data_IF_845238351637
#
_entry.id   IF_845238351637
#
_cell.length_a   1.000
_cell.length_b   1.000
_cell.length_c   1.000
_cell.angle_alpha   90.00
_cell.angle_beta   90.00
_cell.angle_gamma   90.00
#
_symmetry.space_group_name_H-M   'P 1'
#
loop_
_entity.id
_entity.type
_entity.pdbx_description
1 polymer ?
#
# COMPACT_ATOMS: atom_id res chain seq x y z
N UNK A 1 34.44 5.79 -28.52
CA UNK A 1 33.05 5.05 -27.09
C UNK A 1 33.37 5.57 -26.32
N UNK A 2 32.60 6.86 -26.00
CA UNK A 2 31.99 7.15 -24.84
C UNK A 2 31.25 6.18 -23.91
N UNK A 3 31.14 5.74 -22.46
CA UNK A 3 30.24 5.61 -21.90
C UNK A 3 28.88 6.38 -22.01
N UNK A 4 27.36 5.55 -21.47
CA UNK A 4 26.50 6.33 -21.42
C UNK A 4 26.24 7.10 -20.18
N UNK A 5 26.38 8.24 -20.21
CA UNK A 5 25.94 9.01 -19.09
C UNK A 5 24.58 8.73 -18.40
N UNK A 6 24.68 7.93 -17.08
CA UNK A 6 23.32 7.75 -16.09
C UNK A 6 23.01 9.60 -16.08
N UNK A 7 21.85 9.58 -16.70
CA UNK A 7 20.57 11.25 -16.40
C UNK A 7 20.57 10.98 -15.22
N UNK A 8 20.60 11.40 -13.90
CA UNK A 8 19.81 11.51 -12.93
C UNK A 8 18.88 13.22 -13.20
N UNK A 9 17.98 12.41 -13.64
CA UNK A 9 16.57 13.74 -13.69
C UNK A 9 16.25 14.25 -12.54
N UNK A 10 16.34 15.18 -12.24
CA UNK A 10 15.61 16.50 -10.79
C UNK A 10 14.42 15.82 -11.32
N UNK A 11 13.33 15.72 -10.45
CA UNK A 11 12.05 15.74 -10.48
C UNK A 11 11.24 14.14 -10.75
N UNK A 12 11.37 13.06 -10.12
CA UNK A 12 10.16 12.16 -9.93
C UNK A 12 10.12 12.88 -8.68
N UNK A 13 8.54 12.81 -8.55
CA UNK A 13 7.73 13.31 -7.76
C UNK A 13 7.90 11.88 -6.91
N UNK A 14 7.63 11.93 -5.55
CA UNK A 14 7.85 10.75 -4.67
C UNK A 14 6.61 10.26 -4.29
N UNK A 15 6.97 9.10 -5.27
CA UNK A 15 5.27 7.97 -5.59
C UNK A 15 5.38 7.36 -4.30
N UNK A 16 4.31 7.23 -3.16
CA UNK A 16 4.08 7.04 -1.86
C UNK A 16 4.71 5.65 -2.02
N UNK A 17 5.58 5.18 -0.87
CA UNK A 17 6.54 4.16 -0.28
C UNK A 17 4.87 3.19 0.31
N UNK A 18 5.20 1.91 -0.59
CA UNK A 18 4.19 1.23 0.89
C UNK A 18 3.84 1.35 2.18
N UNK A 19 4.49 1.71 2.67
CA UNK A 19 4.52 2.43 4.07
C UNK A 19 3.14 3.24 4.84
N UNK A 20 1.97 2.19 4.91
CA UNK A 20 0.93 3.07 5.52
C UNK A 20 1.34 3.01 7.05
N UNK A 21 2.35 2.46 7.82
CA UNK A 21 2.78 2.23 8.65
C UNK A 21 3.70 3.59 9.43
N UNK A 22 3.43 4.95 9.79
CA UNK A 22 4.27 5.62 10.50
C UNK A 22 3.56 6.98 10.68
N UNK A 23 2.62 6.74 12.05
CA UNK A 23 2.23 8.35 12.58
C UNK A 23 2.53 7.67 13.92
N UNK A 24 3.30 8.10 14.67
CA UNK A 24 3.74 7.99 16.27
C UNK A 24 2.78 9.13 16.73
N UNK A 25 2.35 8.76 17.56
CA UNK A 25 2.38 9.30 19.64
C UNK A 25 1.63 9.26 20.25
N UNK A 26 1.62 8.00 21.09
CA UNK A 26 1.36 8.39 22.43
C UNK A 26 -0.43 8.08 23.32
N UNK A 27 -0.17 7.04 23.86
CA UNK A 27 -0.46 6.95 25.41
C UNK A 27 -0.75 5.68 25.98
N UNK A 28 -0.21 6.07 26.92
CA UNK A 28 -0.34 4.79 28.25
C UNK A 28 -1.70 4.59 28.67
N UNK A 29 -2.08 3.21 29.01
CA UNK A 29 -2.47 2.53 30.09
C UNK A 29 -3.01 1.18 30.63
N UNK A 30 -2.33 0.40 31.16
CA UNK A 30 -2.44 -0.95 31.99
C UNK A 30 -3.55 -1.26 32.33
N UNK A 31 -4.67 -2.63 31.86
CA UNK A 31 -4.80 -2.88 33.37
C UNK A 31 -5.31 -4.14 32.84
N UNK A 32 -4.75 -5.35 33.59
CA UNK A 32 -4.94 -6.57 33.86
C UNK A 32 -6.00 -6.71 34.64
N UNK A 33 -6.75 -8.25 34.39
CA UNK A 33 -7.16 -8.68 35.22
C UNK A 33 -7.61 -10.14 34.84
N UNK A 34 -7.47 -11.00 35.61
CA UNK A 34 -8.10 -12.60 35.23
C UNK A 34 -9.22 -12.84 35.87
N UNK A 35 -9.69 -13.75 35.08
CA UNK A 35 -10.16 -15.00 36.08
C UNK A 35 -11.04 -16.26 35.52
N UNK A 36 -9.90 -17.37 35.42
CA UNK A 36 -10.54 -18.55 35.52
C UNK A 36 -12.09 -19.15 36.32
N UNK A 37 -12.76 -20.00 35.60
CA UNK A 37 -13.36 -21.16 35.82
C UNK A 37 -13.93 -22.02 34.80
N UNK A 38 -13.40 -23.58 35.69
CA UNK A 38 -13.90 -24.76 34.95
C UNK A 38 -15.47 -25.24 35.07
N UNK A 39 -15.95 -25.97 33.99
CA UNK A 39 -17.35 -26.43 34.63
C UNK A 39 -17.55 -27.56 33.11
N UNK A 40 -17.20 -28.65 33.16
CA UNK A 40 -17.74 -29.69 32.25
C UNK A 40 -19.84 -29.81 31.84
N UNK A 41 -19.76 -30.45 30.76
CA UNK A 41 -20.54 -31.50 30.47
C UNK A 41 -21.59 -31.32 28.89
N UNK A 42 -21.22 -32.22 28.24
CA UNK A 42 -21.45 -33.49 27.69
C UNK A 42 -22.81 -33.75 27.32
N UNK A 43 -23.18 -33.56 25.38
CA UNK A 43 -24.15 -34.65 24.93
C UNK A 43 -25.35 -33.04 24.27
N UNK A 44 -25.46 -32.87 23.53
CA UNK A 44 -26.62 -33.20 22.69
C UNK A 44 -26.13 -32.94 21.29
N UNK A 45 -26.11 -34.12 20.27
CA UNK A 45 -25.44 -33.79 18.99
C UNK A 45 -27.53 -33.81 18.23
N UNK A 46 -27.03 -32.78 17.14
CA UNK A 46 -27.70 -32.88 15.68
C UNK A 46 -28.91 -31.29 15.41
N UNK A 47 -28.46 -30.66 14.91
CA UNK A 47 -29.02 -29.24 14.43
C UNK A 47 -29.21 -28.24 14.44
N UNK A 48 -27.76 -28.13 14.19
CA UNK A 48 -27.09 -26.92 13.65
C UNK A 48 -26.52 -26.47 12.62
N UNK A 49 -26.48 -27.21 11.43
CA UNK A 49 -25.64 -26.99 10.61
C UNK A 49 -26.52 -25.89 9.31
N UNK A 50 -27.62 -25.34 9.84
CA UNK A 50 -28.23 -24.44 8.62
C UNK A 50 -28.41 -22.94 9.35
N UNK A 51 -28.24 -22.49 10.50
CA UNK A 51 -28.25 -21.40 10.67
C UNK A 51 -27.17 -20.23 10.65
N UNK A 52 -25.97 -21.26 10.33
CA UNK A 52 -25.08 -19.94 9.93
C UNK A 52 -24.68 -19.67 8.98
N UNK A 53 -25.81 -19.69 7.75
CA UNK A 53 -25.64 -19.43 6.43
C UNK A 53 -26.38 -17.50 6.25
N UNK A 54 -27.32 -17.57 7.35
CA UNK A 54 -28.21 -16.19 6.96
C UNK A 54 -27.52 -15.18 8.00
N UNK A 55 -26.41 -15.66 8.46
CA UNK A 55 -26.46 -14.13 9.27
C UNK A 55 -25.44 -13.07 8.55
N UNK A 56 -24.90 -13.78 7.01
CA UNK A 56 -23.87 -12.80 6.25
C UNK A 56 -24.65 -12.26 4.91
N UNK A 57 -26.17 -12.05 5.23
CA UNK A 57 -26.94 -11.23 4.02
C UNK A 57 -27.44 -10.16 5.00
N UNK A 58 -27.29 -9.91 6.56
CA UNK A 58 -27.75 -8.53 7.04
C UNK A 58 -26.89 -7.90 6.71
N UNK A 59 -25.52 -8.08 6.66
CA UNK A 59 -24.37 -6.89 6.80
C UNK A 59 -23.83 -6.29 5.48
N UNK A 60 -24.36 -6.62 4.46
CA UNK A 60 -24.74 -5.73 3.17
C UNK A 60 -25.27 -4.82 2.57
N UNK A 61 -26.33 -4.69 3.80
CA UNK A 61 -27.65 -3.95 3.35
C UNK A 61 -27.32 -2.36 3.43
N UNK A 62 -26.49 -1.95 4.03
CA UNK A 62 -25.68 -0.80 4.23
C UNK A 62 -24.36 -0.59 3.26
N UNK A 63 -24.17 -0.14 1.87
CA UNK A 63 -22.53 -0.57 1.19
C UNK A 63 -22.21 0.72 1.89
N UNK A 64 -22.53 1.35 2.23
CA UNK A 64 -21.98 3.02 3.10
C UNK A 64 -21.35 2.41 3.92
N UNK A 65 -21.94 1.96 5.22
CA UNK A 65 -21.45 1.66 6.65
C UNK A 65 -20.38 0.40 6.92
N UNK A 66 -20.53 -0.28 5.32
CA UNK A 66 -19.34 -1.00 5.19
C UNK A 66 -18.07 -0.71 4.53
N UNK A 67 -18.02 0.26 4.02
CA UNK A 67 -17.17 1.32 3.53
C UNK A 67 -16.31 2.35 4.90
N UNK A 68 -17.39 2.69 5.34
CA UNK A 68 -17.27 3.15 6.69
C UNK A 68 -16.18 2.81 7.94
N UNK A 69 -16.87 1.55 8.07
CA UNK A 69 -15.96 0.51 9.09
C UNK A 69 -14.87 -0.04 8.30
N UNK A 70 -14.58 -0.43 7.08
CA UNK A 70 -12.98 -0.86 6.17
C UNK A 70 -12.71 0.61 6.95
N UNK A 71 -13.04 1.90 6.24
CA UNK A 71 -11.98 2.41 6.57
C UNK A 71 -11.32 3.16 7.69
N UNK A 72 -12.27 3.09 8.83
CA UNK A 72 -12.03 3.16 10.41
C UNK A 72 -10.76 2.05 10.70
N UNK A 73 -10.79 1.13 10.36
CA UNK A 73 -9.77 0.01 10.33
C UNK A 73 -8.35 -0.16 9.39
N UNK A 74 -8.71 0.90 8.25
CA UNK A 74 -7.60 1.31 7.59
C UNK A 74 -6.87 2.47 8.62
N UNK A 75 -7.44 3.53 9.15
CA UNK A 75 -6.86 3.99 9.85
C UNK A 75 -6.46 3.67 11.28
N UNK A 76 -7.07 2.79 12.03
CA UNK A 76 -6.32 2.37 13.15
C UNK A 76 -5.43 1.21 13.06
N UNK A 77 -5.26 0.56 11.59
CA UNK A 77 -3.84 -0.30 11.24
C UNK A 77 -2.82 0.81 10.48
N UNK A 78 -3.42 1.92 10.51
CA UNK A 78 -2.44 3.52 9.83
C UNK A 78 -1.22 3.72 11.12
N UNK A 79 -2.29 3.20 12.00
CA UNK A 79 -1.25 3.84 13.62
C UNK A 79 -0.64 3.06 13.91
N UNK A 80 -0.76 2.05 14.12
CA UNK A 80 -0.08 0.75 14.34
C UNK A 80 1.31 0.18 14.13
N UNK A 81 2.11 0.54 15.13
CA UNK A 81 3.39 0.51 15.46
C UNK A 81 3.98 -0.88 15.46
N UNK A 82 3.31 -2.03 16.22
CA UNK A 82 3.75 -2.74 16.22
C UNK A 82 4.09 -4.07 15.19
N UNK A 83 4.21 -3.80 13.93
CA UNK A 83 4.72 -4.98 13.23
C UNK A 83 5.47 -4.26 11.90
N UNK A 84 6.63 -4.50 11.61
CA UNK A 84 7.36 -3.93 10.30
C UNK A 84 7.54 -5.29 9.76
N UNK A 85 7.84 -4.89 8.62
CA UNK A 85 8.57 -5.73 7.82
C UNK A 85 9.77 -5.66 6.66
N UNK A 86 10.13 -7.00 6.42
CA UNK A 86 10.88 -7.30 5.24
C UNK A 86 10.33 -7.55 3.78
N UNK A 87 10.65 -7.21 3.00
CA UNK A 87 9.62 -7.57 1.85
C UNK A 87 10.46 -6.76 0.59
N UNK A 88 9.99 -6.89 -0.79
CA UNK A 88 10.45 -7.04 -1.93
C UNK A 88 9.34 -6.07 -3.22
N UNK A 89 10.31 -5.62 -3.87
CA UNK A 89 8.98 -4.44 -4.20
C UNK A 89 9.69 -4.66 -5.69
N UNK A 90 9.10 -4.52 -7.06
CA UNK A 90 9.73 -4.22 -8.46
C UNK A 90 8.34 -3.45 -8.63
N UNK A 91 9.04 -1.69 -9.09
CA UNK A 91 8.79 -0.70 -9.76
C UNK A 91 8.79 -0.88 -11.11
N UNK A 92 7.97 -1.20 -12.16
CA UNK A 92 7.92 -1.35 -13.79
C UNK A 92 7.40 -0.08 -14.28
N UNK A 93 7.81 0.99 -14.96
CA UNK A 93 7.44 1.59 -16.29
C UNK A 93 7.89 1.46 -17.62
N UNK A 94 7.55 2.43 -18.22
CA UNK A 94 7.41 2.80 -19.67
C UNK A 94 9.32 2.49 -19.99
N UNK A 95 10.39 3.25 -18.85
CA UNK A 95 11.41 3.20 -18.95
C UNK A 95 12.05 2.01 -18.82
N UNK A 96 11.78 1.11 -17.81
CA UNK A 96 12.61 -0.30 -17.58
C UNK A 96 11.23 -0.65 -16.03
N UNK A 97 12.27 -1.28 -15.76
CA UNK A 97 11.76 -2.41 -14.50
C UNK A 97 12.79 -2.05 -13.22
N UNK A 98 12.46 -1.70 -12.25
CA UNK A 98 13.88 -1.38 -11.33
C UNK A 98 12.87 -2.84 -9.79
N UNK A 99 13.78 -3.64 -8.88
CA UNK A 99 13.44 -4.48 -8.19
C UNK A 99 14.26 -4.10 -7.05
N UNK A 100 13.72 -3.92 -5.99
CA UNK A 100 14.66 -3.56 -4.49
C UNK A 100 14.00 -4.46 -3.62
N UNK A 101 14.81 -4.74 -2.42
CA UNK A 101 14.36 -5.30 -1.26
C UNK A 101 14.27 -3.74 -0.27
N UNK A 102 13.05 -4.00 0.80
CA UNK A 102 12.97 -2.93 1.44
C UNK A 102 12.45 -3.61 3.10
N UNK A 103 13.23 -3.26 3.97
CA UNK A 103 13.12 -3.42 5.37
C UNK A 103 12.21 -2.09 5.98
N UNK A 104 11.19 -2.01 6.61
CA UNK A 104 10.67 -1.10 7.60
C UNK A 104 11.22 -0.99 9.12
N UNK A 105 11.98 0.16 9.10
CA UNK A 105 12.05 0.80 10.56
C UNK A 105 11.75 1.41 11.21
N UNK A 106 11.77 2.06 12.60
CA UNK A 106 11.12 2.95 13.48
C UNK A 106 11.75 4.57 13.03
N UNK A 107 12.81 4.62 11.99
CA UNK A 107 13.48 5.85 11.38
C UNK A 107 12.74 6.08 9.98
N UNK A 108 12.79 4.88 9.45
CA UNK A 108 12.23 5.27 7.89
C UNK A 108 12.66 4.34 6.87
N UNK A 109 11.95 3.94 6.15
CA UNK A 109 11.98 2.29 5.07
C UNK A 109 13.75 2.14 4.46
N UNK A 110 14.20 1.08 4.61
CA UNK A 110 15.55 1.34 4.40
C UNK A 110 15.36 0.61 2.68
N UNK A 111 15.60 0.62 1.88
CA UNK A 111 15.14 0.11 0.44
C UNK A 111 17.04 -0.28 -0.27
N UNK A 112 17.27 -1.46 -0.71
CA UNK A 112 18.12 -1.46 -1.38
C UNK A 112 17.86 -2.16 -2.59
N UNK A 113 18.49 -1.42 -4.04
CA UNK A 113 17.82 -2.20 -5.26
C UNK A 113 18.84 -3.14 -5.81
N UNK A 114 18.44 -4.70 -6.07
CA UNK A 114 19.17 -5.28 -6.44
C UNK A 114 19.08 -5.99 -8.17
N UNK A 115 18.26 -5.38 -8.99
CA UNK A 115 18.19 -5.31 -10.37
C UNK A 115 17.17 -4.51 -10.81
N UNK A 116 17.93 -4.32 -12.62
CA UNK A 116 17.47 -3.38 -13.07
C UNK A 116 16.80 -4.39 -14.41
N UNK A 117 15.73 -4.31 -14.93
CA UNK A 117 15.09 -4.84 -16.06
C UNK A 117 15.46 -6.10 -15.68
N UNK A 118 15.06 -7.16 -14.59
CA UNK A 118 15.21 -8.25 -13.88
C UNK A 118 16.70 -9.03 -14.25
N UNK A 119 17.50 -8.04 -14.45
CA UNK A 119 18.93 -8.41 -14.30
C UNK A 119 19.28 -7.84 -12.95
N UNK A 120 20.25 -9.05 -12.59
CA UNK A 120 21.49 -8.33 -11.21
C UNK A 120 22.21 -7.46 -11.37
N UNK A 121 22.38 -6.72 -10.44
CA UNK A 121 23.29 -5.51 -10.39
C UNK A 121 24.74 -5.95 -10.88
N UNK A 122 25.57 -4.96 -11.34
CA UNK A 122 26.94 -5.42 -11.83
C UNK A 122 27.35 -5.30 -10.36
N UNK A 123 28.85 -5.64 -10.05
CA UNK A 123 29.74 -5.41 -8.99
C UNK A 123 30.00 -3.58 -9.02
N UNK A 124 29.77 -2.83 -10.18
CA UNK A 124 30.30 -1.51 -9.40
C UNK A 124 28.90 -0.68 -9.15
N UNK A 125 27.36 -1.33 -9.73
CA UNK A 125 26.22 -0.64 -9.56
C UNK A 125 25.96 -0.97 -8.59
N UNK A 126 26.29 -2.13 -7.98
CA UNK A 126 26.52 -2.51 -6.12
C UNK A 126 26.79 -2.08 -4.99
N UNK A 127 28.28 -1.64 -5.96
CA UNK A 127 28.80 -0.63 -4.24
C UNK A 127 28.37 0.95 -4.82
N UNK A 128 27.83 1.65 -5.71
CA UNK A 128 27.24 2.39 -5.99
C UNK A 128 26.19 2.55 -4.96
N UNK A 129 25.22 1.75 -5.45
CA UNK A 129 24.13 1.25 -4.52
C UNK A 129 24.22 1.52 -2.29
N UNK A 130 24.66 0.66 -2.19
CA UNK A 130 25.72 0.15 -1.14
C UNK A 130 25.63 1.65 -0.57
N UNK A 131 26.87 2.44 -1.26
CA UNK A 131 27.05 3.40 -0.62
C UNK A 131 25.89 4.68 -1.35
N UNK A 132 25.34 4.80 -1.56
CA UNK A 132 23.37 5.33 -1.73
C UNK A 132 22.98 5.03 -0.25
N UNK A 133 22.81 3.97 0.06
CA UNK A 133 22.23 3.63 1.07
C UNK A 133 23.17 3.73 2.48
N UNK A 134 24.22 3.70 2.41
CA UNK A 134 25.11 3.84 3.76
C UNK A 134 25.24 5.13 4.04
N UNK A 135 24.82 6.33 3.28
CA UNK A 135 25.12 7.90 3.35
C UNK A 135 23.74 7.92 4.60
N UNK A 136 23.00 7.72 4.27
CA UNK A 136 21.43 8.11 5.58
C UNK A 136 22.19 7.00 6.74
N UNK A 137 23.41 6.57 7.20
CA UNK A 137 23.61 6.11 8.16
C UNK A 137 24.52 7.47 8.62
N UNK A 138 25.49 7.95 7.78
CA UNK A 138 26.40 8.80 8.15
C UNK A 138 25.83 10.39 8.09
N UNK A 139 24.50 10.45 7.37
CA UNK A 139 24.20 11.65 7.17
C UNK A 139 22.64 12.03 7.79
N UNK A 140 22.84 12.25 9.43
CA UNK A 140 21.41 12.28 10.40
C UNK A 140 20.22 13.23 9.19
N UNK A 141 20.62 14.21 8.59
CA UNK A 141 19.98 15.34 8.36
C UNK A 141 19.34 14.44 6.81
N UNK A 142 19.88 13.69 6.11
CA UNK A 142 19.16 13.23 4.94
C UNK A 142 18.04 12.26 5.41
N UNK A 143 18.63 11.35 6.77
CA UNK A 143 17.45 10.08 6.78
C UNK A 143 16.05 11.23 7.50
N UNK A 144 16.68 11.80 8.44
CA UNK A 144 15.40 12.94 8.95
C UNK A 144 14.26 13.92 7.81
N UNK A 145 15.73 13.75 6.56
CA UNK A 145 14.59 14.26 5.57
C UNK A 145 13.24 12.96 4.65
N UNK A 146 14.10 11.97 4.52
CA UNK A 146 13.61 11.28 4.39
C UNK A 146 12.25 10.73 5.30
N UNK A 147 12.62 10.53 6.40
CA UNK A 147 11.37 9.91 7.51
C UNK A 147 10.43 11.10 7.12
N UNK A 148 11.06 12.71 7.34
CA UNK A 148 9.87 13.39 7.03
C UNK A 148 8.96 13.52 5.40
N UNK A 149 9.89 12.88 4.29
CA UNK A 149 8.96 12.75 3.09
C UNK A 149 8.10 11.60 3.30
N UNK A 150 8.23 10.57 3.85
CA UNK A 150 7.49 9.42 4.39
C UNK A 150 6.15 9.62 4.77
N UNK A 151 6.57 10.54 6.02
CA UNK A 151 5.40 11.22 6.93
C UNK A 151 3.95 11.41 5.94
N UNK A 152 4.75 12.55 5.10
CA UNK A 152 3.84 13.78 4.41
C UNK A 152 3.26 12.59 3.37
N UNK A 153 3.46 11.49 2.54
CA UNK A 153 3.14 10.89 1.88
C UNK A 153 2.13 9.87 2.84
N UNK A 154 2.46 9.13 3.72
CA UNK A 154 1.50 8.52 4.55
C UNK A 154 0.20 9.87 5.10
N UNK A 155 0.51 10.90 5.10
CA UNK A 155 -0.63 11.48 5.55
C UNK A 155 -1.21 12.10 4.14
N UNK A 156 -0.91 12.15 3.43
CA UNK A 156 -1.78 12.38 2.02
C UNK A 156 -2.65 11.52 1.81
N UNK A 157 -1.88 10.32 2.14
CA UNK A 157 -2.85 8.59 1.23
C UNK A 157 -3.85 8.48 2.42
N UNK A 158 -3.64 8.57 3.73
CA UNK A 158 -4.63 8.43 4.96
C UNK A 158 -5.53 9.54 4.16
N UNK A 159 -5.10 10.82 4.12
CA UNK A 159 -6.39 11.99 3.96
C UNK A 159 -7.10 11.17 2.88
N UNK A 160 -6.91 10.99 1.69
CA UNK A 160 -7.49 10.38 0.96
C UNK A 160 -8.29 9.06 1.23
N UNK A 161 -8.01 8.33 2.10
CA UNK A 161 -8.56 6.97 2.91
C UNK A 161 -9.98 7.75 3.85
N UNK A 162 -9.49 8.52 4.18
CA UNK A 162 -10.73 9.50 5.10
C UNK A 162 -11.90 10.12 4.58
N UNK A 163 -11.13 10.18 2.74
CA UNK A 163 -12.31 10.78 2.65
C UNK A 163 -13.21 9.81 1.95
N UNK A 164 -13.18 8.78 1.60
CA UNK A 164 -13.87 7.96 0.70
C UNK A 164 -15.00 7.61 1.29
N UNK A 165 -15.79 7.50 2.55
CA UNK A 165 -16.97 7.64 2.78
C UNK A 165 -18.02 8.28 2.32
N UNK A 166 -17.05 9.70 2.51
CA UNK A 166 -18.22 11.01 1.96
C UNK A 166 -17.90 11.42 0.41
N UNK A 167 -16.57 11.22 0.15
CA UNK A 167 -16.27 11.33 -1.44
C UNK A 167 -17.06 10.76 -2.12
N UNK A 168 -17.73 9.38 -2.08
CA UNK A 168 -18.67 8.40 -3.19
C UNK A 168 -19.65 7.93 -2.18
N UNK A 169 -20.81 7.65 -3.52
CA UNK A 169 -22.36 6.84 -3.05
C UNK A 169 -21.78 4.87 -3.69
N UNK A 170 -21.75 4.76 -2.82
CA UNK A 170 -22.17 2.79 -2.94
C UNK A 170 -22.68 2.27 -3.31
N UNK A 171 -22.75 1.40 -4.43
CA UNK A 171 -23.85 0.12 -4.39
C UNK A 171 -23.65 -1.15 -4.70
N UNK A 172 -23.75 -1.58 -3.95
CA UNK A 172 -23.84 -3.02 -4.15
C UNK A 172 -23.42 -3.66 -5.22
N UNK A 173 -21.96 -4.34 -5.40
CA UNK A 173 -21.74 -4.74 -7.21
C UNK A 173 -21.84 -6.81 -6.83
N UNK A 174 -21.82 -7.12 -5.74
CA UNK A 174 -21.86 -8.41 -5.68
C UNK A 174 -20.79 -9.05 -4.79
N UNK A 175 -20.25 -9.95 -5.31
CA UNK A 175 -19.22 -11.38 -4.17
C UNK A 175 -18.24 -11.98 -5.27
N UNK A 176 -17.14 -11.54 -4.62
CA UNK A 176 -15.78 -12.00 -5.01
C UNK A 176 -15.02 -13.15 -4.12
N UNK A 177 -14.28 -14.33 -4.42
CA UNK A 177 -13.20 -14.71 -3.37
C UNK A 177 -11.81 -13.94 -3.68
N UNK A 178 -11.08 -14.30 -2.70
CA UNK A 178 -9.91 -13.53 -2.92
C UNK A 178 -8.80 -14.39 -4.08
N UNK A 179 -8.03 -13.46 -4.17
CA UNK A 179 -6.89 -14.27 -5.46
C UNK A 179 -5.72 -13.89 -4.78
N UNK A 180 -5.02 -14.42 -5.00
CA UNK A 180 -3.36 -14.04 -4.93
C UNK A 180 -2.92 -12.49 -4.51
N UNK A 181 -2.83 -12.39 -4.07
CA UNK A 181 -2.07 -10.96 -3.53
C UNK A 181 -3.43 -9.81 -3.79
N UNK A 182 -4.65 -10.08 -3.06
CA UNK A 182 -5.89 -9.80 -2.90
C UNK A 182 -6.80 -10.14 -1.69
N UNK A 183 -6.55 -9.47 -0.76
CA UNK A 183 -7.63 -9.71 0.80
C UNK A 183 -7.04 -10.89 1.28
N UNK A 184 -7.39 -11.77 2.24
CA UNK A 184 -6.98 -12.62 2.74
C UNK A 184 -7.82 -14.16 1.66
N UNK A 185 -6.44 -15.15 2.00
CA UNK A 185 -6.09 -15.90 1.58
C UNK A 185 -7.98 -16.93 1.58
N UNK A 186 -8.56 -17.41 0.62
CA UNK A 186 -9.69 -18.14 0.41
C UNK A 186 -10.81 -17.40 1.36
N UNK A 187 -10.53 -15.65 1.34
CA UNK A 187 -11.68 -15.16 2.31
C UNK A 187 -12.96 -14.53 1.15
N UNK A 188 -14.02 -14.63 1.29
CA UNK A 188 -15.24 -13.52 0.50
C UNK A 188 -14.92 -11.87 0.40
N UNK A 189 -15.11 -11.59 -0.38
CA UNK A 189 -14.80 -10.20 -0.94
C UNK A 189 -16.14 -9.64 -1.16
N UNK A 190 -16.69 -8.48 -0.75
CA UNK A 190 -17.84 -7.71 -1.13
C UNK A 190 -17.19 -6.45 -2.09
N UNK A 191 -17.76 -6.72 -3.43
CA UNK A 191 -17.75 -6.02 -4.14
C UNK A 191 -18.81 -4.73 -4.17
N UNK A 192 -18.42 -3.47 -4.46
CA UNK A 192 -19.23 -2.37 -4.28
C UNK A 192 -18.57 -1.53 -5.35
N UNK A 193 -19.57 -1.05 -6.27
CA UNK A 193 -19.74 -0.06 -7.10
C UNK A 193 -19.60 1.38 -6.46
N UNK A 194 -18.29 2.64 -6.97
CA UNK A 194 -18.25 3.62 -6.45
C UNK A 194 -18.68 4.76 -7.23
N UNK A 195 -19.25 5.73 -7.35
CA UNK A 195 -19.31 7.04 -8.01
C UNK A 195 -19.32 8.43 -7.18
N UNK A 196 -18.91 9.56 -7.45
CA UNK A 196 -18.77 10.79 -6.83
C UNK A 196 -20.24 11.23 -6.18
N UNK A 197 -20.21 11.55 -5.07
CA UNK A 197 -20.84 11.60 -3.93
C UNK A 197 -21.34 13.51 -4.19
N UNK A 198 -22.44 13.97 -5.26
CA UNK A 198 -22.42 15.58 -5.83
C UNK A 198 -22.68 16.37 -4.56
N UNK A 199 -22.62 15.44 -3.80
CA UNK A 199 -22.85 16.76 -2.31
C UNK A 199 -21.30 16.64 -1.59
N UNK A 200 -20.43 16.07 -1.76
CA UNK A 200 -19.11 16.28 -1.60
C UNK A 200 -18.83 17.50 -1.85
N UNK A 201 -17.67 18.16 -0.74
CA UNK A 201 -16.87 19.41 -0.99
C UNK A 201 -15.84 18.75 -0.69
N UNK A 202 -14.63 18.52 -1.44
CA UNK A 202 -13.20 17.97 -1.29
C UNK A 202 -12.10 19.54 -0.38
N UNK A 203 -12.40 18.96 0.96
CA UNK A 203 -11.29 20.15 1.49
C UNK A 203 -10.28 20.77 1.21
N UNK A 204 -9.33 19.46 0.44
CA UNK A 204 -8.05 20.19 -0.56
C UNK A 204 -8.20 19.94 -1.50
N UNK A 205 -7.13 20.35 -2.63
CA UNK A 205 -6.52 20.04 -3.60
C UNK A 205 -6.60 18.14 -3.71
N UNK A 206 -5.77 17.63 -2.64
CA UNK A 206 -5.83 16.42 -2.88
C UNK A 206 -6.89 15.32 -3.11
N UNK A 207 -7.84 15.79 -2.20
CA UNK A 207 -8.98 15.02 -2.14
C UNK A 207 -9.88 15.73 -3.71
N UNK A 208 -9.53 16.89 -4.24
CA UNK A 208 -10.12 17.28 -5.40
C UNK A 208 -10.56 16.14 -6.42
N UNK A 209 -9.15 15.57 -6.87
CA UNK A 209 -9.28 14.09 -7.32
C UNK A 209 -10.66 13.12 -7.35
N UNK A 210 -10.66 13.02 -6.13
CA UNK A 210 -12.21 11.90 -5.90
C UNK A 210 -13.56 12.34 -6.35
N UNK A 211 -13.85 13.26 -7.03
CA UNK A 211 -14.63 14.22 -8.01
C UNK A 211 -14.80 13.87 -9.02
N UNK A 212 -14.09 13.15 -9.73
CA UNK A 212 -14.00 13.20 -11.15
C UNK A 212 -13.72 11.14 -11.28
N UNK A 213 -13.70 10.45 -9.65
CA UNK A 213 -13.54 8.79 -9.65
C UNK A 213 -14.71 8.59 -9.29
N UNK A 214 -14.63 7.29 -10.89
CA UNK A 214 -15.16 5.96 -10.67
C UNK A 214 -15.10 4.69 -10.58
N UNK A 215 -15.68 3.61 -10.10
CA UNK A 215 -14.65 2.31 -10.03
C UNK A 215 -15.77 1.35 -8.94
N UNK A 216 -14.43 -0.05 -8.67
CA UNK A 216 -15.25 -0.75 -7.83
C UNK A 216 -14.13 -0.60 -6.69
N UNK A 217 -14.56 -1.02 -5.08
CA UNK A 217 -13.85 -1.39 -4.22
C UNK A 217 -14.26 -2.72 -3.81
N UNK A 218 -13.13 -3.38 -3.25
CA UNK A 218 -13.42 -4.94 -2.76
C UNK A 218 -12.97 -5.01 -1.37
N UNK A 219 -14.03 -5.15 -0.50
CA UNK A 219 -13.84 -5.22 1.01
C UNK A 219 -14.17 -6.46 1.71
N UNK A 220 -13.17 -7.22 2.52
CA UNK A 220 -13.29 -8.13 3.15
C UNK A 220 -14.26 -8.02 4.54
N UNK A 221 -15.52 -8.47 4.09
CA UNK A 221 -16.60 -7.88 5.21
C UNK A 221 -16.44 -8.98 6.44
N UNK A 222 -15.45 -9.57 6.67
CA UNK A 222 -15.22 -10.62 8.07
C UNK A 222 -13.98 -9.62 8.62
N UNK A 223 -13.07 -8.94 8.43
CA UNK A 223 -11.77 -8.18 8.89
C UNK A 223 -12.08 -6.88 8.74
N UNK A 224 -13.22 -6.54 7.85
CA UNK A 224 -13.10 -5.05 7.41
C UNK A 224 -12.17 -4.18 7.07
N UNK A 225 -11.69 -4.61 5.96
CA UNK A 225 -10.49 -4.18 5.51
C UNK A 225 -10.72 -3.95 4.07
N UNK A 226 -10.11 -3.22 3.68
CA UNK A 226 -10.10 -2.99 1.75
C UNK A 226 -8.94 -3.53 0.98
N UNK A 227 -9.44 -4.56 0.40
CA UNK A 227 -9.03 -5.48 -0.53
C UNK A 227 -8.26 -4.89 -1.75
N UNK A 228 -8.89 -4.05 -2.54
CA UNK A 228 -9.17 -3.42 -3.57
C UNK A 228 -9.22 -2.30 -3.95
N UNK A 229 -8.81 -1.23 -4.53
CA UNK A 229 -9.52 0.17 -5.36
C UNK A 229 -9.36 -0.11 -6.63
N UNK A 230 -10.36 0.25 -7.22
CA UNK A 230 -9.94 -0.05 -9.13
C UNK A 230 -10.81 1.07 -9.03
N UNK A 231 -10.29 2.28 -10.11
CA UNK A 231 -11.03 3.34 -10.45
C UNK A 231 -10.68 4.09 -11.37
N UNK A 232 -10.88 4.93 -12.10
CA UNK A 232 -10.53 5.63 -13.62
C UNK A 232 -11.45 6.98 -12.97
N UNK A 233 -10.60 7.94 -13.58
CA UNK A 233 -11.33 9.11 -13.94
C UNK A 233 -12.10 9.30 -14.99
N UNK A 234 -13.42 9.57 -15.09
CA UNK A 234 -14.34 9.68 -16.46
C UNK A 234 -14.69 11.20 -16.49
N UNK A 235 -14.14 12.11 -16.03
CA UNK A 235 -13.73 13.35 -16.27
C UNK A 235 -12.26 14.25 -16.47
N UNK A 236 -12.14 15.09 -16.58
CA UNK A 236 -10.83 15.51 -16.15
C UNK A 236 -11.07 16.31 -14.93
N UNK A 237 -10.10 16.39 -14.12
CA UNK A 237 -10.03 17.18 -13.07
C UNK A 237 -9.23 18.24 -13.10
N UNK A 238 -9.69 19.50 -12.81
CA UNK A 238 -8.63 21.11 -12.88
C UNK A 238 -8.30 21.19 -11.32
N UNK A 239 -7.04 21.47 -10.87
CA UNK A 239 -6.93 22.09 -9.45
C UNK A 239 -6.65 23.31 -9.76
N UNK A 240 -7.18 24.35 -8.91
CA UNK A 240 -6.88 25.96 -8.68
C UNK A 240 -7.49 26.31 -9.65
N UNK A 241 -8.52 26.09 -10.08
CA UNK A 241 -9.30 26.77 -11.44
C UNK A 241 -8.50 26.30 -13.22
N UNK A 242 -7.57 25.11 -13.15
CA UNK A 242 -7.68 25.10 -13.85
C UNK A 242 -5.82 25.94 -13.94
N UNK A 243 -5.47 26.70 -13.32
CA UNK A 243 -4.30 27.09 -13.08
C UNK A 243 -3.36 26.65 -12.80
N UNK A 244 -3.39 25.74 -11.40
CA UNK A 244 -2.63 25.17 -11.12
C UNK A 244 -2.27 23.62 -11.53
N UNK A 245 -3.11 23.48 -12.41
CA UNK A 245 -2.78 22.07 -13.38
C UNK A 245 -4.56 21.41 -13.65
N UNK A 246 -4.35 20.15 -13.96
CA UNK A 246 -4.86 19.26 -14.44
C UNK A 246 -4.71 17.88 -14.22
N UNK A 247 -5.59 17.01 -14.08
CA UNK A 247 -5.30 15.66 -14.53
C UNK A 247 -6.78 15.23 -15.90
N UNK A 248 -6.06 14.40 -16.67
CA UNK A 248 -6.96 13.73 -18.47
C UNK A 248 -8.14 13.09 -17.53
N UNK A 249 -8.76 12.78 -18.60
CA UNK A 249 -10.10 11.90 -18.55
C UNK A 249 -9.52 11.12 -19.12
N UNK A 250 -9.57 9.41 -18.25
CA UNK A 250 -9.04 8.05 -18.54
C UNK A 250 -8.19 7.63 -17.39
N UNK A 251 -7.83 8.80 -16.69
CA UNK A 251 -6.51 8.32 -15.89
C UNK A 251 -6.95 7.17 -15.21
N UNK A 252 -6.45 6.30 -14.51
CA UNK A 252 -6.38 4.73 -13.87
C UNK A 252 -5.48 4.33 -12.98
N UNK A 253 -6.41 4.04 -12.14
CA UNK A 253 -5.72 3.82 -10.50
C UNK A 253 -6.48 1.89 -10.18
N UNK A 254 -4.76 1.76 -9.40
CA UNK A 254 -5.49 0.01 -8.75
C UNK A 254 -4.35 0.27 -7.38
N UNK A 255 -4.98 -0.05 -6.67
CA UNK A 255 -4.42 -0.60 -5.88
C UNK A 255 -5.34 -2.04 -4.88
N UNK A 256 -3.70 -2.96 -4.24
CA UNK A 256 -4.21 -4.14 -3.75
C UNK A 256 -3.75 -4.03 -2.51
N UNK A 257 -4.55 -4.89 -1.50
CA UNK A 257 -3.68 -5.26 -0.56
C UNK A 257 -4.08 -6.49 0.01
N UNK A 258 -2.85 -7.33 1.02
CA UNK A 258 -3.46 -8.66 0.76
C UNK A 258 -2.99 -9.13 2.86
N UNK A 259 -3.78 -9.81 3.19
CA UNK A 259 -3.48 -10.39 4.58
C UNK A 259 -2.27 -11.30 4.66
N UNK A 260 -0.96 -10.87 5.25
CA UNK A 260 0.28 -11.30 5.09
C UNK A 260 0.36 -11.77 6.58
N UNK A 261 0.03 -11.66 7.53
CA UNK A 261 -0.16 -12.45 8.75
C UNK A 261 -1.28 -12.06 9.11
N UNK A 262 -1.52 -12.73 10.72
CA UNK A 262 -2.95 -13.02 11.18
C UNK A 262 -2.87 -11.62 11.32
N UNK A 263 -4.32 -10.57 10.77
CA UNK A 263 -4.73 -9.22 10.38
C UNK A 263 -3.47 -8.21 10.43
N UNK A 264 -2.75 -8.39 9.56
CA UNK A 264 -1.72 -7.67 9.56
C UNK A 264 -1.68 -7.40 7.57
N UNK A 265 -2.12 -6.60 7.18
CA UNK A 265 -2.12 -6.38 6.09
C UNK A 265 -1.05 -5.22 5.17
N UNK A 266 -0.89 -5.53 4.13
CA UNK A 266 0.04 -4.98 3.23
C UNK A 266 -0.19 -4.59 1.61
N UNK A 267 0.20 -3.63 1.15
CA UNK A 267 0.23 -3.51 -0.24
C UNK A 267 0.78 -4.32 -0.99
N UNK A 268 0.23 -5.59 -1.82
CA UNK A 268 0.57 -6.31 -2.68
C UNK A 268 0.54 -5.55 -4.14
N UNK A 269 0.16 -4.63 -4.29
CA UNK A 269 0.60 -4.27 -6.05
C UNK A 269 -0.35 -2.73 -6.07
N UNK A 270 -0.10 -2.19 -6.94
CA UNK A 270 -0.61 -0.73 -6.89
C UNK A 270 -0.10 -0.32 -8.42
N UNK A 271 -1.14 0.21 -9.54
CA UNK A 271 -0.99 0.50 -10.82
C UNK A 271 -1.29 1.87 -10.94
N UNK A 272 -0.70 2.78 -11.50
CA UNK A 272 -0.96 4.32 -11.76
C UNK A 272 -0.60 4.60 -13.21
N UNK A 273 -1.54 4.81 -13.88
CA UNK A 273 -1.96 5.46 -15.59
C UNK A 273 -2.07 6.59 -15.63
N UNK A 274 -2.01 7.91 -15.21
CA UNK A 274 -2.63 9.56 -15.12
C UNK A 274 -1.45 10.12 -16.11
N UNK A 275 -2.45 11.01 -17.15
CA UNK A 275 -1.82 11.96 -18.47
C UNK A 275 -2.44 13.83 -17.32
N UNK A 276 -1.82 14.50 -17.93
CA UNK A 276 -2.26 15.94 -17.58
C UNK A 276 -1.52 17.36 -17.87
N UNK A 277 -1.54 17.85 -16.77
CA UNK A 277 -0.42 18.96 -17.24
C UNK A 277 -0.27 20.01 -14.90
N UNK A 278 0.70 19.87 -15.16
CA UNK A 278 0.86 21.07 -13.82
C UNK A 278 1.65 22.72 -14.33
N UNK A 279 1.03 23.30 -13.44
CA UNK A 279 1.45 24.59 -13.75
C UNK A 279 1.18 25.65 -14.90
N UNK A 280 -0.09 24.54 -16.49
CA UNK A 280 -0.47 25.11 -17.65
C UNK A 280 1.03 24.33 -18.36
N UNK A 281 2.66 24.19 -18.12
CA UNK A 281 3.59 24.34 -18.78
C UNK A 281 3.99 22.57 -18.51
N UNK A 282 3.99 22.45 -17.98
CA UNK A 282 4.59 20.98 -17.19
C UNK A 282 3.65 19.80 -17.51
N UNK A 283 4.20 19.25 -18.84
CA UNK A 283 3.43 17.70 -18.61
C UNK A 283 3.35 17.33 -17.74
N UNK A 284 2.54 16.25 -17.06
CA UNK A 284 2.61 15.18 -15.89
C UNK A 284 2.21 13.79 -17.05
N UNK A 285 3.21 12.90 -17.06
CA UNK A 285 3.04 11.57 -17.33
C UNK A 285 3.13 10.38 -16.39
N UNK A 286 1.97 9.93 -15.71
CA UNK A 286 2.38 8.55 -14.96
C UNK A 286 2.04 7.52 -15.28
N UNK A 287 2.98 6.68 -15.71
CA UNK A 287 2.16 4.99 -16.02
C UNK A 287 3.41 4.43 -15.01
N UNK A 288 3.06 3.86 -14.05
CA UNK A 288 3.89 2.63 -13.54
C UNK A 288 2.70 1.75 -13.02
N UNK A 289 3.47 0.35 -12.40
CA UNK A 289 2.95 -0.65 -11.88
C UNK A 289 3.84 -1.02 -10.98
N UNK A 290 3.72 -1.28 -9.65
CA UNK A 290 4.56 -1.82 -8.47
C UNK A 290 3.64 -3.26 -7.66
N UNK A 291 4.52 -4.38 -8.01
CA UNK A 291 4.28 -5.32 -7.19
C UNK A 291 5.28 -5.77 -6.08
N UNK A 292 4.53 -6.01 -4.68
CA UNK A 292 5.22 -6.24 -3.52
C UNK A 292 5.07 -7.59 -2.99
N UNK A 293 5.77 -8.52 -2.28
CA UNK A 293 6.08 -9.69 -2.12
C UNK A 293 6.76 -10.11 -1.02
N UNK A 294 6.67 -11.30 -0.55
CA UNK A 294 7.97 -12.02 -0.21
C UNK A 294 7.72 -11.30 1.43
N UNK A 295 6.66 -10.82 1.78
CA UNK A 295 6.78 -9.99 3.47
C UNK A 295 7.28 -11.15 4.69
N UNK A 296 8.63 -10.71 4.87
CA UNK A 296 8.56 -11.65 6.45
C UNK A 296 8.47 -10.31 7.83
N UNK A 297 7.96 -10.91 8.83
CA UNK A 297 7.88 -9.96 10.16
C UNK A 297 9.43 -9.55 10.20
N UNK A 298 9.63 -8.38 10.72
CA UNK A 298 11.00 -8.18 11.34
C UNK A 298 10.89 -7.62 12.49
N UNK A 299 11.85 -7.56 13.87
CA UNK A 299 11.78 -6.66 14.90
C UNK A 299 11.18 -5.26 14.76
N UNK A 300 10.75 -4.57 15.52
CA UNK A 300 9.94 -3.54 15.50
C UNK A 300 10.47 -2.20 15.43
N UNK A 301 11.54 -2.80 16.21
CA UNK A 301 12.85 -1.33 16.98
C UNK A 301 13.72 -1.61 16.25
N UNK A 302 14.12 -1.94 14.97
CA UNK A 302 15.70 -1.94 13.81
C UNK A 302 15.70 -0.25 14.13
N UNK A 303 17.26 -0.27 14.16
CA UNK A 303 17.29 1.45 13.69
C UNK A 303 17.90 0.72 12.02
N UNK A 304 18.17 2.19 11.23
CA UNK A 304 17.70 1.69 10.11
C UNK A 304 19.43 1.12 9.69
N UNK A 305 20.19 1.55 10.40
CA UNK A 305 21.83 0.97 9.90
C UNK A 305 21.56 -0.78 10.14
N UNK A 306 20.60 -1.31 11.44
CA UNK A 306 20.63 -2.66 11.09
C UNK A 306 19.81 -3.14 9.64
N UNK A 307 18.77 -2.17 9.54
CA UNK A 307 17.97 -2.82 8.22
C UNK A 307 18.81 -2.81 7.03
N UNK A 308 20.13 -2.08 7.25
CA UNK A 308 20.89 -1.98 5.63
C UNK A 308 21.84 -3.48 6.10
N UNK A 309 22.24 -4.38 7.19
CA UNK A 309 22.64 -5.22 7.26
C UNK A 309 21.97 -6.85 6.48
N UNK A 310 20.43 -6.14 7.52
CA UNK A 310 19.61 -7.51 7.11
C UNK A 310 18.83 -7.24 5.47
N UNK A 311 19.39 -6.49 5.17
CA UNK A 311 19.19 -6.17 3.18
C UNK A 311 20.39 -6.73 2.58
N UNK A 312 21.79 -6.64 3.07
CA UNK A 312 23.17 -7.00 2.31
C UNK A 312 22.45 -8.32 2.35
N UNK A 313 22.45 -9.14 3.73
CA UNK A 313 22.39 -10.64 4.08
C UNK A 313 21.21 -11.48 2.69
N UNK A 314 19.95 -10.12 3.13
CA UNK A 314 19.03 -11.35 2.21
C UNK A 314 19.35 -11.03 0.80
N UNK A 315 19.95 -10.19 0.29
CA UNK A 315 20.53 -10.07 -1.37
C UNK A 315 21.17 -11.17 -1.32
N UNK A 316 22.31 -11.48 -0.68
CA UNK A 316 23.10 -12.59 -0.55
C UNK A 316 22.41 -13.83 -0.47
N UNK A 317 21.59 -13.90 0.25
CA UNK A 317 20.91 -15.35 0.03
C UNK A 317 20.11 -15.44 -1.26
N UNK A 318 19.37 -14.38 -1.84
CA UNK A 318 19.04 -14.44 -2.80
C UNK A 318 19.97 -15.12 -4.06
N UNK A 319 21.07 -14.06 -3.79
CA UNK A 319 22.44 -14.61 -5.33
C UNK A 319 22.39 -15.94 -5.56
N UNK A 320 22.68 -16.47 -3.58
CA UNK A 320 23.17 -18.40 -3.30
C UNK A 320 22.08 -19.06 -4.48
N UNK A 321 20.74 -18.72 -4.24
CA UNK A 321 19.81 -20.12 -4.42
C UNK A 321 19.02 -19.67 -6.00
N UNK A 322 19.92 -20.58 -7.01
CA UNK A 322 19.34 -20.32 -8.48
C UNK A 322 17.96 -20.70 -8.75
N UNK A 323 17.31 -21.23 -7.60
CA UNK A 323 15.47 -21.30 -7.89
C UNK A 323 14.74 -20.04 -7.75
N UNK A 324 15.80 -18.98 -7.68
CA UNK A 324 14.50 -17.62 -7.06
C UNK A 324 14.71 -16.98 -8.49
N UNK A 325 15.85 -17.11 -10.04
CA UNK A 325 16.24 -16.83 -11.08
C UNK A 325 15.12 -17.04 -11.93
N UNK A 326 14.25 -18.19 -11.34
CA UNK A 326 13.09 -19.02 -12.93
C UNK A 326 12.04 -18.81 -12.67
N UNK A 327 11.38 -17.23 -11.68
CA UNK A 327 10.34 -16.75 -11.09
C UNK A 327 9.99 -15.59 -11.87
N UNK A 328 11.23 -15.16 -12.48
CA UNK A 328 11.10 -13.59 -13.42
C UNK A 328 10.63 -14.51 -14.54
N UNK A 329 10.35 -14.98 -15.31
CA UNK A 329 10.17 -15.26 -16.61
C UNK A 329 8.87 -16.10 -17.16
N UNK A 330 7.78 -15.66 -15.94
CA UNK A 330 6.64 -16.46 -16.18
C UNK A 330 5.56 -15.22 -16.05
#
# INVERSE_FOLDING_TARGET
MQPPVCYHGPNEMPVPSPTMAAVHHISRNSVASNVAHTGAWILLLTAASFAAQQATVSSYNDPAELVRKAVQNEIKASNDDTARFLFRGTKTTPKGSTTRIYVETRDATAGLVIAYNGKPLTPEQRREEEARVERFIHNPEELRKKREQERENAERTLRIVRALPNAFLFDYAGEEQSSPGIGRAGGPLVKLKFRPNPSYRPPSRVEEVLTGMQGYVLVDAVRYRIASINGTLFKEVSFGWGILGHLDRGGRFLVQQQEVADNLWEISGMTLSFTGKILLVKSLNINSTEIFSGFKQVPPDLTFAQALELLKMEESAMAGNPATSKLAHK
#
